data_IF_901709952228
#
_entry.id   IF_901709952228
#
_cell.length_a   1.000
_cell.length_b   1.000
_cell.length_c   1.000
_cell.angle_alpha   90.00
_cell.angle_beta   90.00
_cell.angle_gamma   90.00
#
_symmetry.space_group_name_H-M   'P 1'
#
loop_
_entity.id
_entity.type
_entity.pdbx_description
1 polymer ?
#
# COMPACT_ATOMS: atom_id res chain seq x y z
N UNK A 1 41.49 37.92 14.88
CA UNK A 1 41.79 39.64 14.46
C UNK A 1 40.49 40.28 15.11
N UNK A 2 41.15 41.07 16.04
CA UNK A 2 40.41 42.46 16.04
C UNK A 2 38.90 42.51 16.14
N UNK A 3 38.73 42.91 17.81
CA UNK A 3 37.82 43.15 18.15
C UNK A 3 38.04 44.64 18.19
N UNK A 4 36.92 45.45 17.86
CA UNK A 4 37.62 47.14 18.26
C UNK A 4 36.88 47.50 19.10
N UNK A 5 37.51 47.65 20.55
CA UNK A 5 37.73 48.74 21.71
C UNK A 5 37.18 50.22 21.12
N UNK A 6 35.53 50.67 21.78
CA UNK A 6 35.86 51.62 23.25
C UNK A 6 37.10 52.82 22.78
N UNK A 7 36.35 54.25 21.79
CA UNK A 7 36.93 55.50 22.39
C UNK A 7 36.02 56.35 23.67
N UNK A 8 36.42 56.16 24.51
CA UNK A 8 35.27 57.00 25.63
C UNK A 8 36.18 58.52 25.37
N UNK A 9 35.33 59.44 24.84
CA UNK A 9 36.09 60.43 25.18
C UNK A 9 35.69 61.85 26.32
N UNK A 10 36.48 61.79 27.11
CA UNK A 10 36.16 62.31 28.67
C UNK A 10 36.43 63.76 28.34
N UNK A 11 35.73 64.83 27.96
CA UNK A 11 36.40 65.75 28.45
C UNK A 11 34.89 66.63 29.30
N UNK A 12 35.76 67.04 30.78
CA UNK A 12 36.08 68.19 31.41
C UNK A 12 34.42 69.13 31.89
N UNK A 13 34.31 68.86 33.12
CA UNK A 13 33.90 69.79 33.53
C UNK A 13 34.32 71.47 33.07
N UNK A 14 32.73 72.41 32.96
CA UNK A 14 32.97 73.76 33.09
C UNK A 14 31.89 73.76 34.47
N UNK A 15 32.07 74.28 35.98
CA UNK A 15 30.85 74.55 36.11
C UNK A 15 31.11 76.07 36.20
N UNK A 16 30.17 76.73 35.35
CA UNK A 16 29.52 78.19 35.86
C UNK A 16 28.45 78.18 36.12
N UNK A 17 28.05 78.23 37.54
CA UNK A 17 26.86 79.08 38.20
C UNK A 17 26.65 80.25 37.42
N UNK A 18 25.63 79.77 36.67
CA UNK A 18 24.55 81.64 36.23
C UNK A 18 23.25 81.35 35.76
N UNK A 19 22.72 81.79 37.26
CA UNK A 19 20.96 82.51 36.94
C UNK A 19 20.19 81.75 36.49
N UNK A 20 19.09 80.80 37.06
CA UNK A 20 18.01 81.01 36.93
C UNK A 20 17.34 81.98 35.90
N UNK A 21 17.04 81.80 34.51
CA UNK A 21 16.00 82.31 33.99
C UNK A 21 15.10 81.25 33.16
N UNK A 22 14.29 81.64 33.39
CA UNK A 22 12.90 80.48 32.77
C UNK A 22 13.27 81.06 31.85
N UNK A 23 13.63 80.14 30.84
CA UNK A 23 13.35 80.25 29.06
C UNK A 23 11.89 79.34 29.09
N UNK A 24 10.64 80.24 28.85
CA UNK A 24 9.22 79.82 28.63
C UNK A 24 9.68 79.52 27.22
N UNK A 25 9.22 78.16 27.11
CA UNK A 25 9.30 77.35 25.45
C UNK A 25 8.13 78.22 25.21
N UNK A 26 8.20 78.58 23.81
CA UNK A 26 7.07 78.69 22.82
C UNK A 26 5.80 78.23 23.12
N UNK A 27 4.41 78.75 23.21
CA UNK A 27 3.51 77.57 23.48
C UNK A 27 2.71 77.68 22.47
N UNK A 28 2.72 76.21 23.03
CA UNK A 28 2.32 75.37 21.29
C UNK A 28 1.19 74.93 22.11
N UNK A 29 -0.06 74.89 20.98
CA UNK A 29 -1.28 74.09 21.18
C UNK A 29 -1.63 72.75 20.00
N UNK A 30 -1.81 71.93 20.64
CA UNK A 30 -2.07 70.73 19.72
C UNK A 30 -3.67 70.54 19.97
N UNK A 31 -4.11 70.06 18.66
CA UNK A 31 -5.93 69.28 18.97
C UNK A 31 -5.45 68.26 17.63
N UNK A 32 -6.03 67.40 17.97
CA UNK A 32 -6.04 66.00 16.97
C UNK A 32 -6.78 64.97 17.99
N UNK A 33 -6.66 63.62 17.54
CA UNK A 33 -6.44 62.31 17.90
C UNK A 33 -4.87 61.17 18.53
N UNK A 34 -5.34 61.14 19.58
CA UNK A 34 -4.02 60.04 20.06
C UNK A 34 -4.22 58.80 18.84
N UNK A 35 -3.16 58.69 18.48
CA UNK A 35 -2.79 57.23 17.95
C UNK A 35 -2.06 56.31 18.65
N UNK A 36 -1.24 56.46 19.10
CA UNK A 36 -0.16 56.12 20.31
C UNK A 36 -0.37 56.70 21.20
N UNK A 37 0.17 55.69 22.52
CA UNK A 37 0.95 56.24 23.97
C UNK A 37 1.65 55.01 23.98
N UNK A 38 2.56 55.46 24.54
CA UNK A 38 3.64 54.68 25.20
C UNK A 38 4.13 55.34 26.39
N UNK A 39 3.60 55.36 27.59
CA UNK A 39 4.19 55.64 28.96
C UNK A 39 3.75 57.46 29.09
N UNK A 40 5.11 58.00 29.08
CA UNK A 40 4.53 59.12 28.90
C UNK A 40 4.68 59.93 28.18
N UNK A 41 4.63 59.24 26.97
CA UNK A 41 4.60 59.98 25.42
C UNK A 41 3.30 59.80 24.80
N UNK A 42 2.44 60.38 23.91
CA UNK A 42 1.61 60.59 22.83
C UNK A 42 1.94 60.53 21.66
N UNK A 43 1.55 60.38 21.10
CA UNK A 43 0.95 60.76 19.10
C UNK A 43 0.01 61.10 18.99
N UNK A 44 -0.09 62.26 18.87
CA UNK A 44 -1.34 63.38 18.17
C UNK A 44 -1.56 63.51 17.13
N UNK A 45 -2.57 63.00 15.93
CA UNK A 45 -3.10 63.16 14.64
C UNK A 45 -3.77 64.63 14.38
N UNK A 46 -2.44 65.75 14.30
CA UNK A 46 -4.03 66.54 14.42
C UNK A 46 -3.83 67.26 12.78
N UNK A 47 -4.39 68.50 12.81
CA UNK A 47 -5.08 68.80 11.18
C UNK A 47 -3.40 69.39 10.40
N UNK A 48 -2.13 69.67 11.24
CA UNK A 48 -0.57 69.98 11.12
C UNK A 48 0.21 68.96 11.23
N UNK A 49 -0.72 67.49 10.90
CA UNK A 49 0.07 66.38 11.03
C UNK A 49 0.55 65.89 12.30
N UNK A 50 1.53 64.68 12.10
CA UNK A 50 1.41 63.86 13.68
C UNK A 50 2.45 64.74 14.54
N UNK A 51 2.41 64.88 15.75
CA UNK A 51 2.76 65.87 17.03
C UNK A 51 2.98 64.68 18.29
N UNK A 52 4.30 64.93 18.67
CA UNK A 52 5.09 63.83 19.74
C UNK A 52 4.62 64.50 21.04
N UNK A 53 3.57 64.80 21.65
CA UNK A 53 3.18 65.57 23.40
C UNK A 53 3.82 64.60 24.16
N UNK A 54 4.61 65.15 25.12
CA UNK A 54 5.32 64.43 26.32
C UNK A 54 4.53 65.09 28.02
N UNK A 55 4.18 63.86 28.29
CA UNK A 55 3.60 64.17 29.65
C UNK A 55 4.34 63.91 30.61
N UNK A 56 4.62 64.85 31.54
CA UNK A 56 5.12 65.29 33.08
C UNK A 56 4.72 65.38 34.26
N UNK A 57 4.81 65.11 35.77
CA UNK A 57 4.62 65.20 36.72
C UNK A 57 3.48 66.23 37.12
N UNK A 58 3.86 67.28 36.35
CA UNK A 58 3.00 68.90 36.28
C UNK A 58 1.79 68.50 35.13
N UNK A 59 1.89 67.62 34.43
CA UNK A 59 0.49 67.51 33.47
C UNK A 59 -0.89 67.66 33.55
N UNK A 60 -1.87 68.33 33.53
CA UNK A 60 -2.96 68.51 34.25
C UNK A 60 -4.04 68.31 32.55
N UNK A 61 -5.04 67.44 33.70
CA UNK A 61 -6.17 66.44 32.42
C UNK A 61 -7.57 67.11 33.23
N UNK A 62 -8.10 67.73 32.33
CA UNK A 62 -9.26 68.90 32.84
C UNK A 62 -10.09 68.34 31.49
N UNK A 63 -11.93 68.02 31.48
CA UNK A 63 -12.76 67.80 30.80
C UNK A 63 -13.29 69.42 30.17
N UNK A 64 -13.60 69.51 28.69
CA UNK A 64 -13.78 70.55 27.94
C UNK A 64 -15.04 70.95 28.58
N UNK A 65 -16.27 69.87 29.04
CA UNK A 65 -17.61 70.33 30.01
C UNK A 65 -17.92 70.95 30.72
N UNK A 66 -17.63 71.67 30.81
CA UNK A 66 -18.06 72.71 31.73
C UNK A 66 -19.56 73.37 31.49
N UNK A 67 -20.34 72.84 32.51
CA UNK A 67 -22.09 73.09 31.95
C UNK A 67 -22.59 74.23 32.99
N UNK A 68 -22.88 75.37 31.65
CA UNK A 68 -23.47 76.42 32.64
C UNK A 68 -22.61 77.28 33.62
N UNK A 69 -21.24 78.21 33.41
CA UNK A 69 -21.06 78.70 34.17
C UNK A 69 -19.85 78.39 35.38
N UNK A 70 -20.08 77.08 35.66
CA UNK A 70 -18.73 76.48 36.12
C UNK A 70 -17.23 76.28 36.13
N UNK A 71 -16.81 76.14 37.10
CA UNK A 71 -15.32 76.01 36.47
C UNK A 71 -15.12 74.37 36.06
N UNK A 72 -13.79 74.49 35.02
CA UNK A 72 -13.04 72.80 34.41
C UNK A 72 -13.06 72.04 35.65
N UNK A 73 -13.32 71.05 35.97
CA UNK A 73 -12.50 69.93 37.28
C UNK A 73 -11.88 69.51 36.66
N UNK A 74 -11.09 69.53 37.42
CA UNK A 74 -9.49 69.30 37.00
C UNK A 74 -10.09 67.34 37.09
N UNK A 75 -9.62 66.81 36.58
CA UNK A 75 -9.74 64.78 35.92
C UNK A 75 -8.63 64.80 37.11
N UNK A 76 -8.86 64.00 38.11
CA UNK A 76 -7.37 63.15 38.43
C UNK A 76 -7.67 61.95 37.93
N UNK A 77 -7.07 61.82 36.88
CA UNK A 77 -6.86 60.18 36.42
C UNK A 77 -7.47 59.62 34.87
N UNK A 78 -6.99 60.60 34.33
CA UNK A 78 -8.24 60.68 33.09
C UNK A 78 -7.30 60.15 32.05
N UNK A 79 -7.73 58.57 31.87
CA UNK A 79 -6.70 57.67 30.90
C UNK A 79 -7.00 58.15 29.54
N UNK A 80 -5.59 58.54 29.29
CA UNK A 80 -5.22 59.35 27.57
C UNK A 80 -5.25 57.63 26.99
N UNK A 81 -6.37 57.61 25.90
CA UNK A 81 -6.42 56.32 24.73
C UNK A 81 -6.49 56.37 23.71
N UNK A 82 -5.82 55.66 22.49
CA UNK A 82 -5.80 55.88 21.31
C UNK A 82 -7.18 55.75 21.05
N UNK A 83 -7.24 57.01 20.06
CA UNK A 83 -8.68 57.50 19.15
C UNK A 83 -9.46 58.52 20.15
N UNK A 84 -8.60 58.90 21.98
CA UNK A 84 -9.55 60.30 22.12
C UNK A 84 -9.01 61.27 21.57
N UNK A 85 -9.96 62.32 20.85
CA UNK A 85 -9.92 63.45 20.97
C UNK A 85 -9.63 64.49 21.82
N UNK A 86 -8.21 65.40 21.41
CA UNK A 86 -7.78 66.43 22.59
C UNK A 86 -7.61 67.15 22.00
N UNK A 87 -7.11 68.32 23.49
CA UNK A 87 -6.70 69.28 23.37
C UNK A 87 -5.07 69.34 24.01
N UNK A 88 -4.02 69.98 23.66
CA UNK A 88 -3.02 69.72 24.39
C UNK A 88 -2.53 71.20 24.46
N UNK A 89 -2.77 72.46 25.92
CA UNK A 89 -1.62 73.13 25.93
C UNK A 89 -0.48 72.83 26.38
N UNK A 90 0.96 73.15 25.81
CA UNK A 90 1.43 73.12 26.38
C UNK A 90 3.23 74.37 25.68
N UNK A 91 4.29 73.34 26.07
CA UNK A 91 5.66 74.46 25.58
C UNK A 91 6.71 73.45 25.04
N UNK A 92 6.47 73.97 23.05
CA UNK A 92 7.70 73.66 22.78
C UNK A 92 8.67 73.09 23.15
N UNK A 93 9.41 72.04 23.29
CA UNK A 93 11.20 71.78 23.42
C UNK A 93 11.64 72.44 22.13
N UNK A 94 13.05 71.91 22.07
CA UNK A 94 13.94 72.13 21.11
C UNK A 94 14.22 70.93 20.05
N UNK A 95 13.17 69.80 20.63
CA UNK A 95 13.39 68.83 19.86
C UNK A 95 11.78 68.93 18.89
N UNK A 96 11.45 69.95 18.93
CA UNK A 96 9.70 69.86 18.23
C UNK A 96 8.75 69.10 19.11
N UNK A 97 9.12 68.69 20.26
CA UNK A 97 7.96 67.70 21.22
C UNK A 97 7.05 68.89 21.35
N UNK A 98 5.46 68.52 22.41
CA UNK A 98 5.14 69.33 23.13
C UNK A 98 4.70 69.21 24.10
N UNK A 99 5.62 69.59 25.31
CA UNK A 99 5.39 69.12 26.47
C UNK A 99 4.35 69.58 27.22
N UNK A 100 3.67 68.99 27.46
CA UNK A 100 2.03 68.79 27.91
C UNK A 100 1.89 69.76 29.34
N UNK A 101 1.35 71.14 29.63
CA UNK A 101 0.61 71.56 31.01
C UNK A 101 -0.30 71.19 31.10
N UNK A 102 -1.17 71.59 30.30
CA UNK A 102 -2.74 71.49 30.58
C UNK A 102 -3.57 70.05 29.24
N UNK A 103 -4.23 69.17 29.59
CA UNK A 103 -4.76 68.46 28.46
C UNK A 103 -6.21 68.58 28.32
N UNK A 104 -7.07 69.08 27.58
CA UNK A 104 -8.41 68.86 27.56
C UNK A 104 -8.63 68.03 26.76
N UNK A 105 -9.63 66.92 27.39
CA UNK A 105 -10.39 66.52 27.14
C UNK A 105 -12.02 66.02 26.96
N UNK A 106 -12.86 66.00 25.84
CA UNK A 106 -14.27 65.64 26.26
C UNK A 106 -14.64 64.12 26.69
N UNK A 107 -15.60 64.49 28.12
CA UNK A 107 -15.74 63.40 28.80
C UNK A 107 -17.11 62.24 28.02
N UNK A 108 -17.55 62.55 27.40
CA UNK A 108 -18.51 61.42 26.30
C UNK A 108 -17.53 60.84 25.42
N UNK A 109 -16.69 61.64 24.92
CA UNK A 109 -15.44 61.06 23.83
C UNK A 109 -14.61 60.20 24.72
N UNK A 110 -14.10 60.13 25.66
CA UNK A 110 -13.50 59.64 26.98
C UNK A 110 -14.11 58.15 27.09
N UNK A 111 -15.90 58.30 27.00
CA UNK A 111 -16.69 57.14 27.46
C UNK A 111 -16.66 56.50 26.15
N UNK A 112 -16.67 57.55 25.00
CA UNK A 112 -16.89 56.45 23.97
C UNK A 112 -15.49 55.86 23.24
N UNK A 113 -14.10 56.51 23.41
CA UNK A 113 -12.94 55.84 23.23
C UNK A 113 -12.58 54.05 24.41
N UNK A 114 -13.14 54.41 25.24
CA UNK A 114 -12.71 53.31 26.36
C UNK A 114 -14.02 52.18 26.10
N UNK A 115 -15.46 52.64 25.79
CA UNK A 115 -15.99 51.59 25.34
C UNK A 115 -15.42 50.83 23.61
N UNK A 116 -15.16 51.49 22.85
CA UNK A 116 -14.12 51.25 21.63
C UNK A 116 -13.02 50.03 21.87
N UNK A 117 -12.24 50.29 23.02
CA UNK A 117 -11.18 50.22 23.03
C UNK A 117 -11.34 48.63 24.08
N UNK A 118 -12.65 48.71 24.63
CA UNK A 118 -13.08 47.36 25.98
C UNK A 118 -13.55 46.27 24.61
N UNK A 119 -14.41 47.13 23.41
CA UNK A 119 -14.62 45.90 22.70
C UNK A 119 -13.61 45.31 21.48
N UNK A 120 -12.98 46.12 21.43
CA UNK A 120 -11.68 45.18 20.65
C UNK A 120 -10.32 44.49 21.30
N UNK A 121 -10.26 44.59 22.49
CA UNK A 121 -9.65 43.99 23.19
C UNK A 121 -9.82 42.39 23.45
N UNK A 122 -10.95 41.63 23.37
CA UNK A 122 -11.46 40.32 23.06
C UNK A 122 -11.45 40.25 21.98
N UNK A 123 -12.03 41.14 20.65
CA UNK A 123 -11.97 40.63 19.20
C UNK A 123 -10.33 40.30 19.23
N UNK A 124 -9.38 41.19 19.22
CA UNK A 124 -7.62 40.67 19.15
C UNK A 124 -7.66 39.38 19.65
N UNK A 125 -8.21 39.32 20.96
CA UNK A 125 -7.53 37.68 21.21
C UNK A 125 -8.55 36.89 21.00
N UNK A 126 -9.75 37.11 20.22
CA UNK A 126 -10.36 35.90 19.35
C UNK A 126 -9.57 35.33 18.23
N UNK A 127 -8.93 36.76 17.42
CA UNK A 127 -8.56 36.43 16.45
C UNK A 127 -6.98 35.73 16.43
N UNK A 128 -6.21 36.07 17.64
CA UNK A 128 -4.98 35.25 17.81
C UNK A 128 -5.39 33.92 18.32
N UNK A 129 -6.62 33.78 18.61
CA UNK A 129 -7.11 32.33 18.95
C UNK A 129 -7.24 31.41 17.74
N UNK A 130 -8.02 32.25 16.85
CA UNK A 130 -8.35 31.37 15.61
C UNK A 130 -6.95 30.92 14.63
N UNK A 131 -6.03 32.08 14.83
CA UNK A 131 -4.93 32.18 14.08
C UNK A 131 -4.07 30.47 14.52
N UNK A 132 -3.98 30.33 15.97
CA UNK A 132 -3.66 29.26 16.83
C UNK A 132 -4.11 28.20 16.32
N UNK A 133 -5.70 27.66 16.02
CA UNK A 133 -6.78 27.11 15.75
C UNK A 133 -6.50 26.97 14.25
N UNK A 134 -6.10 27.64 13.43
CA UNK A 134 -5.36 27.34 11.81
C UNK A 134 -4.23 26.99 11.71
N UNK A 135 -3.60 27.44 12.60
CA UNK A 135 -1.86 26.36 12.45
C UNK A 135 -2.26 24.79 12.85
N UNK A 136 -3.08 24.81 13.90
CA UNK A 136 -3.31 23.63 14.31
C UNK A 136 -3.88 22.52 13.62
N UNK A 137 -5.03 22.61 12.50
CA UNK A 137 -5.79 22.13 11.61
C UNK A 137 -4.64 22.12 10.39
N UNK A 138 -4.13 23.07 10.07
CA UNK A 138 -2.64 22.89 9.25
C UNK A 138 -1.74 21.54 9.18
N UNK A 139 -1.39 21.62 10.36
CA UNK A 139 -0.36 20.44 10.90
C UNK A 139 -1.41 19.20 11.39
N UNK A 140 -2.95 18.91 11.20
CA UNK A 140 -3.63 17.78 11.34
C UNK A 140 -3.81 17.32 9.97
N UNK A 141 -4.44 18.27 8.82
CA UNK A 141 -4.58 18.33 7.47
C UNK A 141 -2.99 17.31 7.22
N UNK A 142 -1.77 17.94 7.35
CA UNK A 142 -0.94 17.35 6.65
C UNK A 142 -0.76 15.55 7.48
N UNK A 143 -0.71 15.71 8.20
CA UNK A 143 -0.13 14.24 9.24
C UNK A 143 -2.04 13.43 8.51
N UNK A 144 -2.86 13.91 8.29
CA UNK A 144 -3.53 12.99 7.44
C UNK A 144 -3.45 13.07 6.11
N UNK A 145 -2.72 13.39 5.15
CA UNK A 145 -2.45 13.69 4.01
C UNK A 145 -1.07 12.63 3.84
N UNK A 146 -0.64 12.56 4.69
CA UNK A 146 0.55 11.82 5.13
C UNK A 146 0.20 10.37 5.16
N UNK A 147 -0.64 10.14 6.17
CA UNK A 147 -1.69 8.38 6.30
C UNK A 147 -2.47 7.99 5.06
N UNK A 148 -2.96 9.23 4.13
CA UNK A 148 -3.53 8.66 3.01
C UNK A 148 -2.71 8.35 2.30
N UNK A 149 -1.28 8.68 2.26
CA UNK A 149 -0.10 8.32 1.23
C UNK A 149 0.10 6.61 1.45
N UNK A 150 0.19 6.69 3.05
CA UNK A 150 0.61 5.52 3.10
C UNK A 150 -0.28 4.60 2.98
N UNK A 151 -1.46 4.50 3.23
CA UNK A 151 -2.64 3.98 2.87
C UNK A 151 -3.11 3.26 1.23
N UNK A 152 -2.44 4.63 0.65
CA UNK A 152 -2.40 4.26 -1.03
C UNK A 152 -1.44 3.45 -1.89
N UNK A 153 -0.10 3.29 -0.96
CA UNK A 153 0.74 2.34 -1.31
C UNK A 153 0.48 1.15 -0.78
N UNK A 154 -0.11 0.68 0.34
CA UNK A 154 -0.97 -0.66 1.13
C UNK A 154 -1.58 -1.06 -0.16
N UNK A 155 -2.62 -0.28 -0.41
CA UNK A 155 -3.42 -0.87 -1.38
C UNK A 155 -3.12 -1.28 -3.25
N UNK A 156 -1.88 -0.32 -3.44
CA UNK A 156 -1.53 -0.52 -4.43
C UNK A 156 -0.53 -2.21 -4.40
N UNK A 157 0.00 -2.15 -3.30
CA UNK A 157 0.70 -3.20 -2.94
C UNK A 157 -0.01 -4.63 -2.88
N UNK A 158 -1.36 -4.24 -1.95
CA UNK A 158 -2.47 -5.34 -1.69
C UNK A 158 -2.95 -5.39 -3.30
N UNK A 159 -3.28 -4.73 -4.09
CA UNK A 159 -3.95 -4.76 -6.09
C UNK A 159 -2.45 -5.46 -6.41
N UNK A 160 -1.50 -5.33 -6.49
CA UNK A 160 -0.62 -6.29 -7.08
C UNK A 160 0.00 -7.86 -6.41
N UNK A 161 -0.29 -8.04 -5.33
CA UNK A 161 -0.56 -9.44 -4.71
C UNK A 161 -1.94 -9.91 -4.84
N UNK A 162 -3.04 -9.39 -5.26
CA UNK A 162 -3.98 -10.08 -5.61
C UNK A 162 -4.21 -10.15 -7.17
N UNK A 163 -3.37 -9.52 -7.64
CA UNK A 163 -2.86 -9.94 -9.14
C UNK A 163 -2.36 -11.00 -9.40
N UNK A 164 -1.36 -10.78 -8.37
CA UNK A 164 -0.28 -12.00 -8.51
C UNK A 164 -1.01 -13.79 -7.97
N UNK A 165 -2.01 -13.53 -7.49
CA UNK A 165 -2.62 -14.44 -6.37
C UNK A 165 -3.42 -15.04 -7.65
N UNK A 166 -4.24 -14.22 -8.58
CA UNK A 166 -5.26 -14.56 -9.05
C UNK A 166 -4.59 -15.30 -10.46
N UNK A 167 -3.21 -15.16 -10.76
CA UNK A 167 -2.49 -16.16 -11.83
C UNK A 167 -2.44 -17.04 -11.36
N UNK A 168 -1.77 -17.15 -10.52
CA UNK A 168 -1.52 -18.56 -9.75
C UNK A 168 -2.79 -19.39 -9.42
N UNK A 169 -3.54 -18.89 -9.20
CA UNK A 169 -5.00 -19.76 -9.21
C UNK A 169 -5.01 -20.20 -10.75
N UNK A 170 -5.29 -19.54 -11.27
CA UNK A 170 -5.38 -19.52 -12.74
C UNK A 170 -4.30 -20.71 -13.11
N UNK A 171 -3.24 -20.66 -12.90
CA UNK A 171 -2.50 -21.54 -13.28
C UNK A 171 -2.95 -23.03 -12.29
N UNK A 172 -2.95 -22.85 -10.97
CA UNK A 172 -3.67 -24.24 -9.98
C UNK A 172 -4.56 -24.65 -10.77
N UNK A 173 -5.61 -24.10 -11.13
CA UNK A 173 -6.89 -24.29 -11.95
C UNK A 173 -6.31 -25.41 -13.06
N UNK A 174 -5.80 -24.78 -14.33
CA UNK A 174 -5.23 -25.42 -15.15
C UNK A 174 -4.74 -27.09 -14.79
N UNK A 175 -3.67 -26.92 -13.73
CA UNK A 175 -3.11 -28.30 -13.66
C UNK A 175 -3.50 -28.78 -12.67
N UNK A 176 -5.36 -28.78 -11.98
CA UNK A 176 -5.87 -29.68 -11.55
C UNK A 176 -6.85 -29.91 -12.69
N UNK A 177 -7.07 -29.60 -13.60
CA UNK A 177 -8.07 -30.05 -14.79
C UNK A 177 -6.81 -30.92 -15.56
N UNK A 178 -6.15 -30.60 -15.94
CA UNK A 178 -4.91 -31.77 -16.48
C UNK A 178 -4.59 -32.92 -15.80
N UNK A 179 -4.51 -32.90 -14.34
CA UNK A 179 -4.41 -33.84 -13.46
C UNK A 179 -5.71 -34.83 -13.16
N UNK A 180 -6.60 -34.18 -13.46
CA UNK A 180 -7.89 -34.68 -13.28
C UNK A 180 -8.34 -35.69 -14.54
N UNK A 181 -8.03 -34.82 -15.76
CA UNK A 181 -7.95 -35.62 -17.20
C UNK A 181 -7.51 -36.49 -17.03
N UNK A 182 -5.69 -37.21 -16.74
CA UNK A 182 -5.09 -38.04 -16.39
C UNK A 182 -5.82 -39.02 -15.15
N UNK A 183 -6.17 -38.93 -14.17
CA UNK A 183 -6.79 -39.42 -13.65
C UNK A 183 -7.69 -40.02 -14.26
N UNK A 184 -8.63 -39.56 -14.58
CA UNK A 184 -9.92 -40.27 -15.37
C UNK A 184 -9.94 -41.24 -16.20
N UNK A 185 -8.69 -41.16 -16.92
CA UNK A 185 -8.07 -42.22 -18.29
C UNK A 185 -7.43 -43.18 -17.78
N UNK A 186 -7.00 -42.98 -16.60
CA UNK A 186 -6.01 -44.51 -15.80
C UNK A 186 -6.58 -45.95 -16.18
N UNK A 187 -8.03 -45.95 -16.22
CA UNK A 187 -8.50 -47.01 -16.23
C UNK A 187 -8.50 -47.34 -18.18
N UNK A 188 -8.15 -46.12 -18.74
CA UNK A 188 -7.97 -46.77 -20.28
C UNK A 188 -6.83 -47.03 -20.94
N UNK A 189 -6.41 -47.69 -21.40
CA UNK A 189 -5.25 -48.45 -22.33
C UNK A 189 -5.33 -47.50 -24.29
N UNK A 190 -4.33 -47.66 -24.68
CA UNK A 190 -4.15 -47.84 -26.01
C UNK A 190 -3.22 -48.92 -26.31
N UNK A 191 -3.35 -49.43 -27.74
CA UNK A 191 -2.64 -51.06 -28.25
C UNK A 191 -1.41 -50.08 -28.75
N UNK A 192 -0.46 -50.34 -28.46
CA UNK A 192 1.10 -49.67 -29.52
C UNK A 192 1.40 -50.92 -30.17
N UNK A 193 1.02 -52.02 -29.56
CA UNK A 193 1.51 -52.98 -30.67
C UNK A 193 0.61 -54.38 -29.96
N UNK A 194 0.71 -55.24 -30.84
CA UNK A 194 0.08 -56.75 -30.85
C UNK A 194 0.99 -57.82 -31.32
N UNK A 195 1.39 -59.11 -31.21
CA UNK A 195 1.32 -60.11 -32.19
C UNK A 195 0.40 -61.33 -31.50
N UNK A 196 0.65 -62.36 -32.24
CA UNK A 196 -0.25 -63.78 -32.02
C UNK A 196 0.79 -65.38 -32.23
N UNK A 197 0.94 -65.64 -31.00
CA UNK A 197 2.02 -66.78 -31.29
C UNK A 197 0.58 -67.78 -31.18
N UNK A 198 1.13 -68.87 -32.22
CA UNK A 198 0.29 -70.24 -32.76
C UNK A 198 1.16 -71.57 -31.90
N UNK A 199 0.63 -72.70 -31.60
CA UNK A 199 0.54 -73.65 -30.97
C UNK A 199 0.42 -75.02 -31.73
N UNK A 200 1.10 -76.14 -32.00
CA UNK A 200 0.78 -77.10 -31.79
C UNK A 200 0.28 -77.74 -31.09
N UNK A 201 -0.78 -79.08 -31.24
CA UNK A 201 -1.77 -79.72 -29.94
C UNK A 201 -0.49 -80.29 -29.10
N UNK A 202 -0.78 -80.08 -27.82
CA UNK A 202 -0.15 -80.43 -26.57
C UNK A 202 1.35 -79.56 -26.64
N UNK A 203 1.21 -78.86 -27.19
CA UNK A 203 2.58 -78.25 -26.95
C UNK A 203 3.00 -76.94 -26.41
N UNK A 204 3.98 -76.30 -25.86
CA UNK A 204 4.38 -74.88 -25.50
C UNK A 204 5.48 -74.21 -25.96
N UNK A 205 5.75 -74.99 -27.19
CA UNK A 205 7.19 -74.81 -28.10
C UNK A 205 7.08 -73.59 -28.90
N UNK A 206 7.61 -72.35 -28.64
CA UNK A 206 7.30 -71.51 -29.66
C UNK A 206 7.71 -71.64 -30.84
N UNK A 207 7.60 -71.10 -32.16
CA UNK A 207 8.55 -71.36 -33.79
C UNK A 207 9.68 -70.35 -33.63
N UNK A 208 10.23 -70.68 -34.22
CA UNK A 208 11.66 -69.57 -34.70
C UNK A 208 11.01 -68.30 -35.24
N UNK A 209 9.82 -68.00 -36.28
CA UNK A 209 9.05 -66.79 -36.33
C UNK A 209 8.56 -66.58 -35.47
N UNK A 210 7.89 -66.71 -34.94
CA UNK A 210 7.22 -66.24 -33.85
C UNK A 210 7.89 -65.50 -32.70
N UNK A 211 9.51 -66.44 -32.37
CA UNK A 211 10.42 -65.66 -31.86
C UNK A 211 10.86 -63.98 -32.35
N UNK A 212 10.87 -64.38 -33.79
CA UNK A 212 10.73 -62.85 -33.97
C UNK A 212 10.16 -61.98 -34.41
N UNK A 213 8.33 -62.16 -34.17
CA UNK A 213 7.77 -61.62 -34.06
C UNK A 213 7.74 -60.96 -32.60
N UNK A 214 7.81 -61.59 -32.07
CA UNK A 214 7.70 -61.24 -30.33
C UNK A 214 8.95 -60.66 -30.21
N UNK A 215 10.26 -60.45 -30.47
CA UNK A 215 11.55 -60.12 -30.19
C UNK A 215 11.21 -58.24 -31.30
N UNK A 216 10.84 -58.19 -32.32
CA UNK A 216 10.06 -57.25 -32.51
C UNK A 216 9.51 -56.43 -32.31
N UNK A 217 7.84 -56.98 -31.65
CA UNK A 217 7.33 -56.59 -30.86
C UNK A 217 7.62 -56.17 -29.47
N UNK A 218 8.74 -56.88 -28.97
CA UNK A 218 8.93 -56.06 -27.41
C UNK A 218 9.81 -54.69 -28.07
N UNK A 219 10.63 -54.64 -29.05
CA UNK A 219 10.99 -53.26 -29.84
C UNK A 219 10.23 -52.03 -29.29
N UNK A 220 9.00 -52.43 -29.91
CA UNK A 220 8.32 -51.56 -29.93
C UNK A 220 7.70 -50.72 -28.67
N UNK A 221 8.13 -51.37 -27.57
CA UNK A 221 8.23 -50.71 -26.30
C UNK A 221 8.47 -50.02 -26.00
N UNK A 222 10.00 -50.13 -26.70
CA UNK A 222 11.40 -49.36 -26.11
C UNK A 222 11.18 -47.65 -26.59
N UNK A 223 11.20 -46.96 -25.28
CA UNK A 223 11.00 -45.56 -25.33
C UNK A 223 9.26 -45.53 -24.69
N UNK A 224 8.81 -46.42 -24.59
CA UNK A 224 7.17 -46.56 -23.95
C UNK A 224 7.33 -45.95 -22.49
N UNK A 225 6.76 -44.90 -22.05
CA UNK A 225 6.87 -44.56 -20.36
C UNK A 225 5.26 -45.42 -19.41
N UNK A 226 5.47 -46.04 -18.78
CA UNK A 226 4.53 -46.80 -17.89
C UNK A 226 3.64 -47.74 -18.98
N UNK A 227 4.69 -48.46 -20.20
CA UNK A 227 3.91 -49.51 -21.36
C UNK A 227 3.75 -50.90 -20.14
N UNK A 228 2.54 -51.57 -20.31
CA UNK A 228 2.40 -52.90 -19.60
C UNK A 228 2.42 -53.89 -20.63
N UNK A 229 2.92 -55.15 -20.72
CA UNK A 229 2.14 -56.45 -21.47
C UNK A 229 1.69 -57.38 -21.00
N UNK A 230 0.64 -57.31 -21.88
CA UNK A 230 -0.86 -58.38 -21.79
C UNK A 230 -0.32 -59.70 -22.31
N UNK A 231 -0.53 -60.92 -21.91
CA UNK A 231 0.10 -62.24 -22.57
C UNK A 231 -1.22 -62.58 -22.23
N UNK A 232 -1.72 -63.52 -23.19
CA UNK A 232 -3.59 -63.98 -22.52
C UNK A 232 -3.11 -65.50 -23.85
N UNK A 233 -2.91 -66.63 -22.78
CA UNK A 233 -2.99 -67.84 -23.75
C UNK A 233 -4.21 -68.69 -23.63
N UNK A 234 -4.82 -69.38 -24.98
CA UNK A 234 -6.07 -70.11 -25.15
C UNK A 234 -5.30 -71.41 -26.01
N UNK A 235 -6.50 -72.11 -25.60
CA UNK A 235 -6.85 -73.67 -26.14
C UNK A 235 -7.63 -74.10 -26.37
N UNK A 236 -7.74 -74.96 -27.68
CA UNK A 236 -8.59 -75.76 -28.67
C UNK A 236 -9.79 -76.04 -27.99
N UNK A 237 -10.86 -76.54 -28.01
CA UNK A 237 -11.85 -77.31 -27.14
C UNK A 237 -11.66 -78.72 -27.53
N UNK A 238 -10.81 -79.13 -27.65
CA UNK A 238 -10.41 -80.66 -27.22
C UNK A 238 -10.29 -81.29 -26.26
N UNK A 239 -10.46 -81.85 -25.50
CA UNK A 239 -9.93 -82.75 -24.24
C UNK A 239 -10.56 -81.80 -23.08
N UNK A 240 -10.09 -81.96 -22.18
CA UNK A 240 -10.90 -81.56 -20.62
C UNK A 240 -10.48 -80.27 -20.15
N UNK A 241 -11.24 -79.68 -19.78
CA UNK A 241 -11.11 -78.16 -19.52
C UNK A 241 -9.79 -78.04 -18.59
N UNK A 242 -10.13 -78.62 -18.16
CA UNK A 242 -8.93 -78.29 -16.38
C UNK A 242 -7.30 -78.12 -17.26
N UNK A 243 -7.20 -79.27 -18.66
CA UNK A 243 -6.50 -79.63 -19.20
C UNK A 243 -6.20 -78.48 -19.87
N UNK A 244 -7.27 -78.07 -20.97
CA UNK A 244 -6.95 -77.04 -21.77
C UNK A 244 -6.68 -75.53 -20.57
N UNK A 245 -7.28 -75.60 -19.97
CA UNK A 245 -6.73 -74.30 -18.82
C UNK A 245 -5.32 -74.01 -18.73
N UNK A 246 -4.76 -75.44 -18.14
CA UNK A 246 -3.59 -75.55 -17.74
C UNK A 246 -2.25 -75.35 -18.71
N UNK A 247 -2.76 -75.86 -20.27
CA UNK A 247 -2.11 -76.22 -21.81
C UNK A 247 -2.11 -74.22 -21.77
N UNK A 248 -3.20 -73.59 -21.88
CA UNK A 248 -3.39 -72.30 -22.11
C UNK A 248 -2.46 -71.36 -20.89
N UNK A 249 -2.37 -71.93 -19.68
CA UNK A 249 -1.17 -71.10 -18.73
C UNK A 249 0.14 -71.63 -19.35
N UNK A 250 1.03 -72.61 -19.64
CA UNK A 250 1.85 -73.10 -19.86
C UNK A 250 2.26 -72.16 -20.85
N UNK A 251 1.48 -72.55 -22.01
CA UNK A 251 1.68 -71.29 -23.33
C UNK A 251 1.86 -70.09 -23.22
N UNK A 252 1.30 -69.83 -22.34
CA UNK A 252 1.41 -67.86 -22.05
C UNK A 252 2.42 -67.67 -21.16
N UNK A 253 3.02 -68.62 -20.54
CA UNK A 253 4.66 -68.49 -19.29
C UNK A 253 5.36 -68.92 -20.64
N UNK A 254 5.13 -69.78 -21.41
CA UNK A 254 6.52 -69.60 -22.13
C UNK A 254 6.89 -68.25 -22.97
N UNK A 255 5.76 -67.61 -23.59
CA UNK A 255 5.91 -66.39 -24.44
C UNK A 255 6.43 -65.00 -23.20
N UNK A 256 6.30 -65.38 -22.00
CA UNK A 256 6.37 -64.61 -20.76
C UNK A 256 7.91 -64.76 -20.58
N UNK A 257 7.99 -66.16 -20.22
CA UNK A 257 9.74 -66.61 -20.44
C UNK A 257 10.80 -65.67 -21.69
N UNK A 258 9.97 -65.74 -22.56
CA UNK A 258 11.03 -65.67 -24.47
C UNK A 258 11.35 -63.83 -24.29
N UNK A 259 9.99 -63.18 -23.74
CA UNK A 259 9.50 -61.74 -23.80
C UNK A 259 10.59 -61.32 -22.96
N UNK A 260 11.16 -62.19 -21.13
CA UNK A 260 12.35 -61.65 -20.42
C UNK A 260 13.22 -61.61 -20.82
N UNK A 261 13.49 -62.84 -21.68
CA UNK A 261 14.98 -63.92 -21.61
C UNK A 261 15.86 -62.98 -22.84
N UNK A 262 15.11 -62.50 -23.80
CA UNK A 262 15.19 -62.75 -25.45
C UNK A 262 14.99 -61.20 -25.75
N UNK A 263 13.47 -61.06 -25.29
CA UNK A 263 12.42 -59.78 -25.88
C UNK A 263 13.30 -58.69 -24.82
N UNK A 264 14.42 -58.74 -24.17
CA UNK A 264 14.34 -57.66 -22.87
C UNK A 264 13.25 -57.07 -21.98
N UNK A 265 12.55 -57.62 -22.26
CA UNK A 265 11.17 -56.72 -21.46
C UNK A 265 11.06 -57.23 -19.98
N UNK A 266 11.34 -56.07 -19.36
CA UNK A 266 11.36 -56.41 -17.53
C UNK A 266 9.91 -56.92 -17.15
N UNK A 267 10.40 -57.84 -16.37
CA UNK A 267 9.08 -58.42 -15.40
C UNK A 267 8.38 -57.83 -14.83
N UNK A 268 8.32 -56.49 -14.68
CA UNK A 268 7.25 -55.40 -13.81
C UNK A 268 6.66 -54.89 -14.68
N UNK A 269 6.63 -55.33 -16.52
CA UNK A 269 6.28 -54.40 -17.62
C UNK A 269 5.23 -55.65 -17.78
N UNK A 270 4.65 -57.09 -17.45
CA UNK A 270 4.35 -58.20 -17.65
C UNK A 270 3.37 -58.38 -16.61
N UNK A 271 1.77 -57.94 -17.50
CA UNK A 271 0.93 -58.13 -16.49
C UNK A 271 0.64 -60.26 -16.43
N UNK A 272 -0.22 -60.67 -15.35
CA UNK A 272 0.28 -62.06 -15.12
C UNK A 272 -0.62 -62.66 -15.94
N UNK A 273 0.23 -63.73 -16.80
CA UNK A 273 -0.42 -64.20 -17.72
C UNK A 273 -1.56 -65.18 -17.62
N UNK A 274 -2.58 -64.38 -18.56
CA UNK A 274 -3.93 -64.91 -18.69
C UNK A 274 -4.11 -66.42 -19.24
N UNK A 275 -4.59 -67.41 -18.14
CA UNK A 275 -4.94 -68.53 -18.13
C UNK A 275 -6.57 -68.95 -18.68
N UNK A 276 -6.95 -68.08 -20.27
CA UNK A 276 -8.34 -68.35 -20.97
C UNK A 276 -8.54 -69.56 -20.98
N UNK A 277 -8.02 -70.85 -21.53
CA UNK A 277 -8.67 -71.96 -21.68
C UNK A 277 -9.21 -72.19 -22.87
N UNK A 278 -10.51 -72.66 -23.12
CA UNK A 278 -11.20 -72.61 -24.46
C UNK A 278 -11.85 -71.22 -24.61
N UNK A 279 -11.95 -70.12 -23.79
CA UNK A 279 -12.67 -69.29 -23.28
C UNK A 279 -12.25 -67.96 -24.87
N UNK A 280 -12.86 -67.80 -25.73
CA UNK A 280 -12.66 -66.66 -26.52
C UNK A 280 -12.05 -67.16 -27.81
N UNK A 281 -12.87 -67.90 -28.12
CA UNK A 281 -12.29 -69.38 -29.49
C UNK A 281 -12.23 -68.05 -30.53
N UNK A 282 -11.86 -67.78 -31.74
CA UNK A 282 -11.83 -67.10 -32.82
C UNK A 282 -11.87 -67.55 -33.73
N UNK A 283 -12.19 -69.52 -34.42
CA UNK A 283 -12.82 -70.04 -34.99
C UNK A 283 -13.30 -70.92 -34.59
N UNK A 284 -14.40 -71.82 -35.11
CA UNK A 284 -15.23 -72.93 -35.18
C UNK A 284 -14.11 -74.27 -34.67
N UNK A 285 -14.77 -74.91 -33.60
CA UNK A 285 -13.48 -76.58 -32.81
C UNK A 285 -13.81 -77.38 -33.70
N UNK A 286 -15.41 -77.20 -34.55
CA UNK A 286 -15.18 -78.84 -35.12
C UNK A 286 -14.52 -78.85 -35.98
N UNK A 287 -13.47 -77.59 -37.28
CA UNK A 287 -12.65 -78.11 -37.91
C UNK A 287 -11.29 -77.87 -37.42
N UNK A 288 -10.51 -78.83 -38.07
CA UNK A 288 -9.05 -78.86 -38.09
C UNK A 288 -7.71 -77.67 -37.96
N UNK A 289 -8.54 -76.90 -39.18
CA UNK A 289 -7.73 -75.82 -39.13
C UNK A 289 -8.41 -74.67 -38.21
N UNK A 290 -9.66 -74.20 -37.89
CA UNK A 290 -10.26 -73.70 -36.39
C UNK A 290 -9.61 -73.73 -35.19
N UNK A 291 -9.54 -74.70 -34.66
CA UNK A 291 -8.89 -75.48 -33.48
C UNK A 291 -7.31 -75.02 -33.83
N UNK A 292 -6.83 -75.25 -34.87
CA UNK A 292 -5.48 -74.33 -35.09
C UNK A 292 -5.62 -72.71 -34.58
N UNK A 293 -6.47 -72.23 -35.29
CA UNK A 293 -6.47 -70.67 -34.70
C UNK A 293 -6.64 -70.37 -33.27
N UNK A 294 -6.97 -71.39 -32.61
CA UNK A 294 -7.88 -71.18 -31.28
C UNK A 294 -6.26 -71.44 -30.25
N UNK A 295 -5.51 -72.75 -30.53
CA UNK A 295 -4.53 -72.85 -30.30
C UNK A 295 -3.32 -71.45 -29.44
N UNK A 296 -3.63 -70.38 -29.45
CA UNK A 296 -2.70 -69.10 -29.41
C UNK A 296 -2.67 -68.74 -28.37
N UNK A 297 -1.25 -67.59 -28.50
CA UNK A 297 -1.11 -66.68 -26.87
C UNK A 297 -1.07 -65.33 -27.88
N UNK A 298 -2.10 -64.29 -27.35
CA UNK A 298 -2.37 -63.06 -27.41
C UNK A 298 -1.28 -62.32 -26.91
N UNK A 299 -0.55 -61.62 -27.51
CA UNK A 299 0.15 -60.08 -26.79
C UNK A 299 -0.14 -59.02 -27.15
N UNK A 300 0.15 -57.96 -26.24
CA UNK A 300 -0.51 -56.46 -26.90
C UNK A 300 0.52 -55.94 -25.67
N UNK A 301 1.10 -54.94 -26.49
CA UNK A 301 1.87 -54.07 -25.85
C UNK A 301 0.80 -52.79 -25.42
N UNK A 302 0.50 -52.72 -24.25
CA UNK A 302 -0.66 -51.52 -23.64
C UNK A 302 0.23 -50.25 -23.07
N UNK A 303 -0.36 -49.27 -23.44
CA UNK A 303 0.20 -47.94 -22.74
C UNK A 303 -0.75 -47.37 -21.61
N UNK A 304 -0.91 -47.12 -20.71
CA UNK A 304 -2.03 -46.13 -19.35
C UNK A 304 -2.01 -44.48 -20.71
N UNK A 305 -3.22 -44.32 -20.53
CA UNK A 305 -3.77 -43.11 -21.43
C UNK A 305 -3.34 -42.22 -20.19
N UNK A 306 -3.30 -42.48 -18.92
CA UNK A 306 -3.49 -41.24 -17.75
C UNK A 306 -1.66 -41.17 -17.87
N UNK A 307 -1.20 -42.07 -18.44
CA UNK A 307 0.29 -41.97 -18.00
C UNK A 307 0.98 -41.37 -18.96
N UNK A 308 0.74 -41.86 -20.50
CA UNK A 308 1.03 -41.27 -21.31
C UNK A 308 1.36 -39.91 -21.87
N UNK A 309 0.86 -38.93 -21.02
CA UNK A 309 0.44 -37.79 -22.23
C UNK A 309 -0.69 -37.53 -22.72
N UNK A 310 -1.83 -36.97 -22.36
CA UNK A 310 -2.77 -36.73 -23.52
C UNK A 310 -1.91 -35.97 -24.53
#
# INVERSE_FOLDING_TARGET
>A
MQRKQIAVSLMTLFFVASLAFGAAGEKAKVKGTIITRTGETLIVSGPDGKTTVVLTDDTRTKDDKGLFGLEKQEMSNAVLIPGLKLKVDGTSDDQGRVVAKTITVDGDDLEAAEMIQSGLHPTAQQVAANVQALEAHSGQLKSHQAQLAGQRENIETNQQNIAANKQQIGENIKDIEENTQRFTALADYDVKGQATVKFNVGSTKISSEDEEQLKQLAQTAEGLKGYIVEVAGYADATGDAEMNTKLSENRAKAVVTYLMQQGNVPIRHIVAPGAMGEYGSVAPNETKEGRAENRRVEVKILVNKGIAGS
#
